data_IF_515948094551
#
_entry.id   IF_515948094551
#
_cell.length_a   1.000
_cell.length_b   1.000
_cell.length_c   1.000
_cell.angle_alpha   90.00
_cell.angle_beta   90.00
_cell.angle_gamma   90.00
#
_symmetry.space_group_name_H-M   'P 1'
#
loop_
_entity.id
_entity.type
_entity.pdbx_description
1 polymer ?
#
# COMPACT_ATOMS: atom_id res chain seq x y z
N UNK A 1 4.39 9.31 3.80
CA UNK A 1 4.41 8.88 2.67
C UNK A 1 3.55 7.27 3.37
N UNK A 2 2.78 6.23 2.87
CA UNK A 2 2.44 4.56 3.30
C UNK A 2 3.13 4.05 3.26
N UNK A 3 4.17 2.91 4.50
CA UNK A 3 4.49 1.82 4.33
C UNK A 3 3.17 0.66 4.38
N UNK A 4 3.70 -0.56 3.67
CA UNK A 4 2.51 -1.70 3.92
C UNK A 4 3.54 -2.52 5.66
N UNK A 5 3.12 -2.46 6.50
CA UNK A 5 3.39 -3.05 7.76
C UNK A 5 3.12 -4.43 7.97
N UNK A 6 2.32 -4.62 7.52
CA UNK A 6 1.97 -6.07 7.16
C UNK A 6 1.09 -6.57 6.38
N UNK A 7 1.52 -7.40 5.20
CA UNK A 7 0.76 -7.62 3.90
C UNK A 7 0.90 -9.05 3.30
N UNK A 8 0.35 -8.87 2.00
CA UNK A 8 0.52 -10.60 1.48
C UNK A 8 0.55 -10.37 0.34
N UNK A 9 1.72 -10.73 -0.37
CA UNK A 9 1.70 -10.85 -1.77
C UNK A 9 1.06 -11.93 -2.55
N UNK A 10 0.11 -12.12 -3.43
CA UNK A 10 -1.02 -13.07 -4.11
C UNK A 10 0.16 -13.11 -5.54
N UNK A 11 0.72 -14.09 -6.08
CA UNK A 11 0.98 -14.17 -7.44
C UNK A 11 -0.05 -14.44 -8.45
N UNK A 12 0.32 -14.33 -9.59
CA UNK A 12 -0.28 -14.45 -10.68
C UNK A 12 -1.89 -14.70 -10.55
N UNK A 13 -2.25 -13.59 -10.14
CA UNK A 13 -4.08 -13.33 -9.92
C UNK A 13 -4.76 -13.00 -11.09
N UNK A 14 -5.05 -14.32 -11.57
CA UNK A 14 -6.68 -13.50 -12.79
C UNK A 14 -7.23 -12.14 -12.19
N UNK A 15 -7.59 -11.74 -13.45
CA UNK A 15 -8.66 -10.45 -13.15
C UNK A 15 -10.03 -11.59 -13.63
N UNK A 16 -10.14 -11.79 -12.62
CA UNK A 16 -11.43 -13.00 -12.93
C UNK A 16 -12.47 -12.82 -11.82
N UNK A 17 -13.78 -12.24 -11.97
CA UNK A 17 -14.84 -11.87 -10.65
C UNK A 17 -15.35 -12.91 -10.06
N UNK A 18 -15.23 -14.62 -10.78
CA UNK A 18 -15.82 -15.31 -10.83
C UNK A 18 -14.82 -16.55 -9.59
N UNK A 19 -13.32 -15.77 -9.51
CA UNK A 19 -12.51 -16.69 -8.97
C UNK A 19 -12.50 -15.72 -7.56
N UNK A 20 -12.58 -16.28 -6.16
CA UNK A 20 -12.67 -16.36 -5.16
C UNK A 20 -11.64 -16.53 -4.29
N UNK A 21 -11.08 -16.06 -3.37
CA UNK A 21 -9.47 -16.41 -2.58
C UNK A 21 -10.07 -16.61 -1.29
N UNK A 22 -9.87 -17.92 -0.50
CA UNK A 22 -9.97 -17.02 0.68
C UNK A 22 -8.52 -16.28 1.52
N UNK A 23 -8.89 -15.03 2.51
CA UNK A 23 -7.83 -15.01 2.93
C UNK A 23 -8.81 -14.69 4.54
N UNK A 24 -6.88 -14.25 5.26
CA UNK A 24 -7.44 -14.65 7.02
C UNK A 24 -8.44 -13.79 7.66
N UNK A 25 -8.29 -12.53 6.72
CA UNK A 25 -9.39 -11.16 7.20
C UNK A 25 -9.38 -10.51 6.23
N UNK A 26 -10.26 -9.47 6.34
CA UNK A 26 -10.07 -7.99 5.55
C UNK A 26 -9.25 -7.27 5.33
N UNK A 27 -8.72 -7.01 4.06
CA UNK A 27 -8.02 -6.16 3.60
C UNK A 27 -8.21 -4.59 3.87
N UNK A 28 -7.13 -3.98 4.12
CA UNK A 28 -7.15 -2.53 4.37
C UNK A 28 -7.04 -1.84 3.14
N UNK A 29 -5.74 -2.40 2.44
CA UNK A 29 -5.96 -1.77 1.21
C UNK A 29 -5.46 -2.70 -0.34
N UNK A 30 -5.59 -3.09 -1.28
CA UNK A 30 -5.04 -3.62 -2.35
C UNK A 30 -4.84 -2.90 -3.66
N UNK A 31 -3.31 -3.88 -4.05
CA UNK A 31 -2.89 -2.91 -5.14
C UNK A 31 -2.13 -3.91 -5.83
N UNK A 32 -1.92 -3.75 -7.09
CA UNK A 32 -1.34 -4.04 -8.47
C UNK A 32 -0.14 -4.10 -8.09
N UNK A 33 1.23 -4.93 -7.81
CA UNK A 33 2.17 -4.99 -7.56
C UNK A 33 3.05 -4.09 -9.02
N UNK A 34 3.92 -3.39 -8.90
CA UNK A 34 4.63 -2.90 -10.19
C UNK A 34 5.77 -3.60 -10.25
N UNK A 35 6.89 -3.23 -9.65
CA UNK A 35 8.25 -3.06 -8.71
C UNK A 35 8.51 -3.40 -7.40
N UNK A 36 8.60 -4.73 -7.50
CA UNK A 36 9.07 -5.56 -6.36
C UNK A 36 10.19 -5.22 -5.87
N UNK A 37 11.04 -5.18 -6.46
CA UNK A 37 12.73 -4.74 -6.47
C UNK A 37 12.91 -3.71 -4.91
N UNK A 38 12.09 -2.10 -5.90
CA UNK A 38 11.96 -1.12 -5.51
C UNK A 38 11.41 -1.02 -4.31
N UNK A 39 9.88 -2.07 -4.08
CA UNK A 39 9.21 -1.31 -3.27
C UNK A 39 9.95 -2.00 -1.74
N UNK A 40 10.40 -3.52 -1.73
CA UNK A 40 11.22 -4.14 -0.91
C UNK A 40 12.24 -2.94 -0.44
N UNK A 41 13.33 -2.31 -1.48
CA UNK A 41 14.05 -1.11 -1.14
C UNK A 41 13.88 -0.06 -0.39
N UNK A 42 12.66 0.21 -0.94
CA UNK A 42 11.88 1.45 -0.13
C UNK A 42 11.39 1.01 1.02
N UNK A 43 11.72 -0.10 1.80
CA UNK A 43 10.78 -0.44 3.22
C UNK A 43 9.66 -0.96 3.15
N UNK A 44 9.00 -1.17 2.14
CA UNK A 44 7.46 -1.40 1.64
C UNK A 44 6.48 -0.06 1.72
N UNK A 45 7.44 0.49 1.06
CA UNK A 45 6.31 2.04 0.29
C UNK A 45 5.84 2.30 -0.50
N UNK A 46 4.71 2.55 -0.42
CA UNK A 46 3.59 2.34 -1.58
C UNK A 46 3.36 3.33 -2.56
N UNK A 47 4.45 3.77 -2.94
CA UNK A 47 4.04 4.50 -3.97
C UNK A 47 3.67 4.39 -5.40
N UNK A 48 2.31 4.96 -5.47
CA UNK A 48 1.46 4.57 -6.86
C UNK A 48 2.60 4.89 -8.08
N UNK A 49 1.80 4.45 -8.71
CA UNK A 49 2.44 4.06 -10.18
C UNK A 49 4.00 3.90 -10.37
N UNK A 50 4.62 3.81 -9.26
CA UNK A 50 6.09 3.30 -9.04
C UNK A 50 6.43 2.17 -8.89
N UNK A 51 5.52 1.61 -7.41
CA UNK A 51 5.95 0.55 -6.96
C UNK A 51 5.14 -0.71 -6.60
N UNK A 52 3.94 0.51 -6.57
CA UNK A 52 2.42 -0.29 -6.64
C UNK A 52 1.49 0.57 -7.33
N UNK A 53 0.41 0.14 -8.00
CA UNK A 53 -1.24 0.30 -8.47
C UNK A 53 -2.14 0.41 -7.60
N UNK A 54 -2.64 1.71 -6.46
CA UNK A 54 -3.64 1.19 -5.72
C UNK A 54 -5.01 0.75 -6.88
N UNK A 55 -5.41 -0.54 -6.26
CA UNK A 55 -6.94 -1.13 -6.55
C UNK A 55 -8.35 -0.39 -5.89
N UNK A 56 -9.15 -0.28 -6.98
CA UNK A 56 -10.16 0.17 -5.93
C UNK A 56 -11.46 -0.74 -5.69
N UNK A 57 -11.67 -0.64 -4.44
CA UNK A 57 -12.46 -2.18 -3.55
C UNK A 57 -14.08 -1.31 -4.18
N UNK A 58 -14.54 -0.82 -5.01
CA UNK A 58 -15.92 -0.91 -6.05
C UNK A 58 -15.97 -1.57 -7.17
N UNK A 59 -14.74 -1.57 -7.77
CA UNK A 59 -14.38 -1.48 -9.15
C UNK A 59 -13.58 -2.86 -9.76
N UNK A 60 -12.30 -3.20 -8.63
CA UNK A 60 -11.38 -3.64 -9.20
C UNK A 60 -10.38 -4.80 -7.74
N UNK A 61 -11.83 -4.82 -6.65
CA UNK A 61 -11.74 -5.90 -5.86
C UNK A 61 -12.86 -5.84 -5.03
N UNK A 62 -13.03 -6.98 -4.11
CA UNK A 62 -14.35 -6.70 -3.42
C UNK A 62 -13.85 -7.72 -1.88
N UNK A 63 -14.90 -7.86 -1.08
CA UNK A 63 -14.48 -8.91 0.17
C UNK A 63 -16.16 -8.74 0.51
N UNK A 64 -16.36 -9.93 0.77
CA UNK A 64 -18.07 -10.41 1.13
C UNK A 64 -17.43 -11.72 1.48
N UNK A 65 -18.60 -11.88 2.91
CA UNK A 65 -18.57 -12.99 3.29
C UNK A 65 -17.15 -13.84 3.66
N UNK A 66 -15.84 -12.82 4.01
CA UNK A 66 -14.45 -14.00 4.26
C UNK A 66 -14.02 -14.27 2.84
N UNK A 67 -14.23 -13.59 1.92
CA UNK A 67 -13.27 -14.15 0.76
C UNK A 67 -13.20 -12.94 -0.16
N UNK A 68 -12.16 -12.95 -0.70
CA UNK A 68 -11.74 -12.08 -1.94
C UNK A 68 -11.96 -12.27 -3.13
N UNK A 69 -12.24 -11.26 -3.76
CA UNK A 69 -12.61 -11.29 -5.13
C UNK A 69 -11.94 -10.14 -5.87
N UNK A 70 -10.84 -10.65 -7.14
CA UNK A 70 -10.56 -9.68 -7.66
C UNK A 70 -10.69 -9.44 -9.32
N UNK A 71 -11.17 -8.32 -9.62
CA UNK A 71 -11.58 -8.50 -11.09
C UNK A 71 -11.20 -7.40 -11.91
N UNK A 72 -9.77 -6.78 -11.52
CA UNK A 72 -9.00 -5.55 -11.90
C UNK A 72 -9.09 -5.18 -13.35
N UNK A 73 -9.45 -3.69 -13.77
CA UNK A 73 -8.91 -3.40 -14.98
C UNK A 73 -7.58 -2.86 -15.60
N UNK A 74 -6.70 -3.28 -14.31
CA UNK A 74 -5.49 -2.68 -14.93
C UNK A 74 -4.65 -3.60 -15.56
N UNK A 75 -4.83 -5.16 -15.07
CA UNK A 75 -4.23 -6.29 -16.15
C UNK A 75 -4.98 -7.14 -15.92
N UNK A 76 -4.72 -8.03 -17.13
CA UNK A 76 -5.79 -9.32 -16.85
C UNK A 76 -5.17 -10.66 -15.94
N UNK A 77 -3.61 -10.47 -15.52
CA UNK A 77 -3.31 -11.20 -14.53
C UNK A 77 -1.96 -10.34 -13.84
N UNK A 78 -1.88 -10.25 -12.25
CA UNK A 78 -1.16 -9.57 -12.15
C UNK A 78 -0.34 -10.45 -10.36
N UNK A 79 0.71 -9.68 -9.98
CA UNK A 79 0.91 -9.44 -8.89
C UNK A 79 -0.18 -9.00 -7.99
N UNK A 80 -0.64 -9.50 -7.12
CA UNK A 80 -1.67 -8.58 -6.19
C UNK A 80 -0.94 -8.45 -4.55
N UNK A 81 -0.75 -6.95 -4.23
CA UNK A 81 -0.69 -7.04 -3.04
C UNK A 81 -1.84 -6.54 -1.72
N UNK A 82 -1.81 -6.87 -1.45
CA UNK A 82 -2.87 -7.43 0.23
C UNK A 82 -2.57 -6.40 1.52
N UNK A 83 -2.85 -5.33 2.08
CA UNK A 83 -1.91 -4.67 2.77
C UNK A 83 -3.21 -5.00 3.89
N UNK A 84 -2.71 -5.32 5.19
CA UNK A 84 -3.42 -5.32 6.03
C UNK A 84 -3.69 -4.25 7.56
N UNK A 85 -2.42 -3.98 7.61
CA UNK A 85 -1.68 -2.78 8.66
C UNK A 85 -1.03 -1.54 7.66
N UNK A 86 -1.47 -0.23 7.80
CA UNK A 86 -0.27 0.36 7.34
C UNK A 86 0.57 1.38 8.42
N UNK A 87 1.08 1.90 8.25
CA UNK A 87 2.34 2.99 8.54
C UNK A 87 2.51 4.50 7.98
N UNK A 88 2.30 5.75 8.76
CA UNK A 88 2.64 6.69 7.64
C UNK A 88 4.14 7.36 8.53
N UNK A 89 4.70 7.11 7.44
CA UNK A 89 6.13 7.45 7.50
C UNK A 89 6.01 9.17 6.86
N UNK A 90 6.53 10.28 7.82
CA UNK A 90 6.86 11.55 8.13
C UNK A 90 8.25 11.68 7.65
N UNK A 91 8.33 13.10 6.70
CA UNK A 91 9.54 13.51 6.08
C UNK A 91 9.74 15.28 6.85
N UNK A 92 11.02 15.54 7.28
CA UNK A 92 10.76 17.04 7.46
C UNK A 92 11.12 17.76 6.20
N UNK A 93 10.19 18.71 5.81
CA UNK A 93 10.15 19.35 4.91
C UNK A 93 11.68 20.56 4.54
N UNK A 94 12.79 20.39 5.40
CA UNK A 94 13.73 21.53 5.55
C UNK A 94 15.05 20.33 5.64
N UNK A 95 14.93 19.74 6.46
CA UNK A 95 15.92 18.57 6.06
C UNK A 95 15.83 17.12 5.48
N UNK A 96 14.46 16.85 4.95
CA UNK A 96 14.06 15.57 4.39
C UNK A 96 14.39 14.62 5.13
N UNK A 97 15.25 14.95 6.85
CA UNK A 97 14.90 13.24 7.46
C UNK A 97 13.61 12.70 7.93
N UNK A 98 13.56 11.90 8.11
CA UNK A 98 12.51 10.88 8.75
C UNK A 98 12.42 11.52 10.00
N UNK A 99 10.66 11.74 10.19
CA UNK A 99 9.66 12.42 11.61
C UNK A 99 8.90 11.48 11.56
N UNK A 100 8.95 11.66 13.36
CA UNK A 100 7.83 10.47 14.12
C UNK A 100 6.33 10.81 13.47
N UNK A 101 5.92 11.98 13.14
CA UNK A 101 4.89 12.69 13.28
C UNK A 101 4.93 13.77 12.21
N UNK A 102 3.82 13.95 11.60
CA UNK A 102 4.18 15.75 10.76
C UNK A 102 4.26 17.25 11.92
N UNK A 103 3.28 16.84 12.84
CA UNK A 103 3.28 17.63 14.27
C UNK A 103 4.98 17.74 15.15
N UNK A 104 5.71 16.94 15.19
CA UNK A 104 6.93 16.96 16.09
C UNK A 104 8.48 17.90 15.37
N UNK A 105 8.83 18.25 16.47
CA UNK A 105 10.36 19.00 15.89
C UNK A 105 11.20 17.77 15.59
N UNK A 106 11.68 18.68 14.12
CA UNK A 106 12.42 17.64 13.28
C UNK A 106 13.76 17.75 14.19
N UNK A 107 14.16 16.13 14.82
CA UNK A 107 14.98 15.75 16.07
C UNK A 107 16.31 15.03 15.04
N UNK A 108 16.25 15.85 13.82
CA UNK A 108 18.09 15.78 13.18
C UNK A 108 18.18 17.46 12.41
N UNK A 109 17.08 18.14 12.74
CA UNK A 109 17.51 19.67 12.13
C UNK A 109 16.58 20.79 13.32
N UNK A 110 15.90 20.17 14.49
CA UNK A 110 15.23 20.81 15.30
C UNK A 110 14.24 22.13 14.54
N UNK A 111 13.55 21.74 13.14
CA UNK A 111 12.68 22.78 12.62
C UNK A 111 11.58 22.19 13.40
N UNK A 112 10.71 23.61 13.81
CA UNK A 112 9.32 23.28 14.29
C UNK A 112 8.48 23.59 13.64
N UNK A 113 7.36 22.42 13.56
CA UNK A 113 6.51 22.64 12.23
C UNK A 113 5.40 24.01 12.55
N UNK A 114 5.46 24.71 11.79
CA UNK A 114 4.25 25.90 12.01
C UNK A 114 2.83 25.50 11.58
N UNK A 115 2.23 25.98 13.24
CA UNK A 115 0.79 25.57 12.78
C UNK A 115 0.15 26.63 11.99
N UNK A 116 -0.59 26.22 11.52
CA UNK A 116 -2.07 26.35 10.75
C UNK A 116 -2.67 26.74 11.17
#
# INVERSE_FOLDING_TARGET
MQIAKDFLILRGIKADGRVSLALERKPLKVATLLDEEQFNRNGYGLLHNRTVFFEDQMHDWAWENGRFRYFSRVAGEADVLIVYELDDVYFCTQCGAKAPAQDTQCASCGHQPTPN
#
